data_IF_974697305489
#
_entry.id   IF_974697305489
#
_cell.length_a   1.000
_cell.length_b   1.000
_cell.length_c   1.000
_cell.angle_alpha   90.00
_cell.angle_beta   90.00
_cell.angle_gamma   90.00
#
_symmetry.space_group_name_H-M   'P 1'
#
loop_
_entity.id
_entity.type
_entity.pdbx_description
1 polymer ?
#
# COMPACT_ATOMS: atom_id res chain seq x y z
N UNK A 1 -23.19 29.71 35.68
CA UNK A 1 -22.05 29.16 36.30
C UNK A 1 -22.16 27.67 34.75
N UNK A 2 -21.31 27.82 33.99
CA UNK A 2 -21.11 26.50 32.94
C UNK A 2 -21.09 25.43 33.97
N UNK A 3 -22.32 24.27 33.89
CA UNK A 3 -21.66 22.70 34.44
C UNK A 3 -20.94 21.84 33.86
N UNK A 4 -19.38 21.89 34.18
CA UNK A 4 -18.44 20.94 32.94
C UNK A 4 -19.85 20.16 32.97
N UNK A 5 -19.22 19.55 31.03
CA UNK A 5 -19.70 18.63 30.31
C UNK A 5 -19.24 17.00 31.85
N UNK A 6 -20.82 16.22 31.28
CA UNK A 6 -20.19 14.92 32.31
C UNK A 6 -19.02 14.27 31.68
N UNK A 7 -17.72 13.11 32.11
CA UNK A 7 -16.66 13.10 31.73
C UNK A 7 -16.64 11.59 30.60
N UNK A 8 -18.44 11.12 30.39
CA UNK A 8 -18.94 10.79 29.61
C UNK A 8 -18.87 11.56 28.09
N UNK A 9 -19.56 12.06 28.23
CA UNK A 9 -20.51 13.27 27.41
C UNK A 9 -18.92 13.91 26.31
N UNK A 10 -17.89 14.52 27.61
CA UNK A 10 -17.14 15.13 26.99
C UNK A 10 -16.35 14.89 25.27
N UNK A 11 -15.75 13.20 25.41
CA UNK A 11 -15.43 13.24 23.83
C UNK A 11 -16.71 13.73 22.32
N UNK A 12 -17.77 12.81 22.78
CA UNK A 12 -18.72 12.71 22.36
C UNK A 12 -18.88 14.32 22.03
N UNK A 13 -19.45 14.79 22.77
CA UNK A 13 -19.56 16.44 22.53
C UNK A 13 -18.57 17.05 21.82
N UNK A 14 -17.28 16.73 22.03
CA UNK A 14 -15.93 17.64 21.03
C UNK A 14 -16.03 16.74 19.42
N UNK A 15 -16.41 15.67 18.90
CA UNK A 15 -16.17 15.19 17.58
C UNK A 15 -17.65 15.03 17.48
N UNK A 16 -18.21 14.69 18.29
CA UNK A 16 -19.57 14.95 17.09
C UNK A 16 -20.53 16.06 16.96
N UNK A 17 -20.92 17.04 15.82
CA UNK A 17 -20.89 18.70 15.67
C UNK A 17 -22.30 18.20 15.71
N UNK A 18 -23.56 17.71 16.05
CA UNK A 18 -24.98 17.89 16.26
C UNK A 18 -25.29 16.94 17.40
N UNK A 19 -26.28 18.16 17.89
CA UNK A 19 -26.88 18.07 20.06
C UNK A 19 -28.39 17.61 19.27
N UNK A 20 -29.16 17.03 20.34
CA UNK A 20 -30.41 17.14 19.88
C UNK A 20 -31.15 18.57 19.95
N UNK A 21 -30.80 19.72 19.97
CA UNK A 21 -31.82 20.48 19.45
C UNK A 21 -31.70 20.74 18.07
N UNK A 22 -30.50 20.30 17.27
CA UNK A 22 -30.10 20.38 16.27
C UNK A 22 -31.22 19.30 15.58
N UNK A 23 -30.58 17.97 15.82
CA UNK A 23 -31.40 17.18 15.32
C UNK A 23 -33.07 17.29 15.09
N UNK A 24 -33.88 18.27 16.31
CA UNK A 24 -34.92 18.73 15.45
C UNK A 24 -35.05 19.44 15.11
N UNK A 25 -34.67 20.29 15.07
CA UNK A 25 -34.53 21.53 13.83
C UNK A 25 -34.33 20.89 12.31
N UNK A 26 -33.71 20.00 12.34
CA UNK A 26 -32.73 19.28 11.22
C UNK A 26 -34.23 18.31 10.84
N UNK A 27 -35.22 17.38 11.36
CA UNK A 27 -36.38 16.91 11.07
C UNK A 27 -37.36 17.97 11.13
N UNK A 28 -37.33 18.86 11.68
CA UNK A 28 -38.65 19.81 11.33
C UNK A 28 -38.37 20.17 9.93
N UNK A 29 -36.63 20.75 9.55
CA UNK A 29 -36.45 21.42 8.04
C UNK A 29 -36.95 20.30 6.46
N UNK A 30 -36.64 19.06 6.99
CA UNK A 30 -36.68 17.83 6.33
C UNK A 30 -38.12 16.99 6.48
N UNK A 31 -39.17 18.14 7.28
CA UNK A 31 -40.72 17.22 7.65
C UNK A 31 -40.60 15.87 8.28
N UNK A 32 -40.15 15.13 8.93
CA UNK A 32 -39.92 14.42 9.40
C UNK A 32 -40.65 13.84 10.99
N UNK A 33 -41.10 13.35 11.54
CA UNK A 33 -41.65 13.81 12.43
C UNK A 33 -40.72 13.34 13.60
N UNK A 34 -40.11 12.20 13.60
CA UNK A 34 -38.75 11.70 13.99
C UNK A 34 -37.60 11.33 12.84
N UNK A 35 -36.48 10.51 13.93
CA UNK A 35 -35.55 9.86 13.62
C UNK A 35 -35.88 8.90 13.04
N UNK A 36 -37.10 7.79 13.67
CA UNK A 36 -37.24 6.53 13.70
C UNK A 36 -38.10 6.97 11.86
N UNK A 37 -39.06 7.87 12.23
CA UNK A 37 -40.05 8.14 11.04
C UNK A 37 -39.28 8.04 9.60
N UNK A 38 -38.03 9.11 10.06
CA UNK A 38 -37.06 9.39 8.72
C UNK A 38 -36.35 7.94 8.24
N UNK A 39 -36.00 7.04 8.96
CA UNK A 39 -35.42 6.08 8.99
C UNK A 39 -36.28 4.98 8.30
N UNK A 40 -37.36 4.82 8.69
CA UNK A 40 -38.84 4.08 7.67
C UNK A 40 -38.90 4.51 6.68
N UNK A 41 -38.51 5.85 6.42
CA UNK A 41 -39.26 6.35 4.95
C UNK A 41 -37.99 6.57 3.84
N UNK A 42 -37.11 6.20 4.34
CA UNK A 42 -35.36 6.29 3.54
C UNK A 42 -34.87 5.12 3.52
N UNK A 43 -34.90 4.29 4.02
CA UNK A 43 -34.39 2.79 4.28
C UNK A 43 -34.96 1.57 3.83
N UNK A 44 -34.77 0.93 2.63
CA UNK A 44 -36.13 0.11 2.45
C UNK A 44 -36.13 -1.14 3.07
N UNK A 45 -37.38 -1.57 3.75
CA UNK A 45 -37.52 -2.70 4.94
C UNK A 45 -36.50 -3.74 4.70
N UNK A 46 -36.72 -4.07 3.37
CA UNK A 46 -35.40 -5.43 2.74
C UNK A 46 -34.20 -5.69 3.52
N UNK A 47 -33.47 -4.20 3.37
CA UNK A 47 -32.37 -4.37 3.90
C UNK A 47 -32.58 -3.44 5.47
N UNK A 48 -33.26 -3.23 5.66
CA UNK A 48 -32.92 -2.49 7.23
C UNK A 48 -32.71 -3.41 8.53
N UNK A 49 -31.97 -3.26 9.32
CA UNK A 49 -31.44 -3.97 10.62
C UNK A 49 -32.70 -3.55 11.56
N UNK A 50 -33.11 -4.69 11.93
CA UNK A 50 -34.17 -5.12 12.76
C UNK A 50 -34.17 -5.03 13.83
N UNK A 51 -32.40 -5.24 14.65
CA UNK A 51 -32.10 -5.41 15.75
C UNK A 51 -30.92 -4.38 16.15
N UNK A 52 -31.17 -4.09 17.37
CA UNK A 52 -30.09 -3.36 17.89
C UNK A 52 -28.96 -3.79 17.61
N UNK A 53 -27.58 -3.05 17.41
CA UNK A 53 -26.37 -3.61 17.70
C UNK A 53 -25.92 -4.17 19.29
N UNK A 54 -25.02 -5.29 19.53
CA UNK A 54 -24.76 -5.08 20.97
C UNK A 54 -23.48 -4.55 20.99
N UNK A 55 -23.37 -3.57 21.51
CA UNK A 55 -21.83 -2.99 21.58
C UNK A 55 -21.86 -2.67 23.05
N UNK A 56 -20.42 -3.00 23.70
CA UNK A 56 -20.15 -2.70 24.73
C UNK A 56 -20.25 -0.86 25.51
N UNK A 57 -20.65 -0.67 26.93
CA UNK A 57 -20.93 0.71 27.00
C UNK A 57 -18.95 1.38 26.89
N UNK A 58 -19.27 3.34 25.96
CA UNK A 58 -18.81 3.91 25.98
C UNK A 58 -17.32 3.77 26.87
N UNK A 59 -15.97 3.85 26.26
CA UNK A 59 -15.39 3.70 27.15
C UNK A 59 -14.60 5.71 27.34
N UNK A 60 -14.29 6.00 28.79
CA UNK A 60 -13.55 7.12 28.76
C UNK A 60 -12.32 7.27 27.75
N UNK A 61 -11.37 8.34 27.34
CA UNK A 61 -10.37 7.83 26.84
C UNK A 61 -9.15 7.61 27.47
N UNK A 62 -9.06 7.46 28.30
CA UNK A 62 -8.37 7.24 29.59
C UNK A 62 -8.17 5.80 29.68
N UNK A 63 -9.28 4.70 29.68
CA UNK A 63 -9.95 3.66 29.95
C UNK A 63 -9.80 3.23 28.73
N UNK A 64 -10.16 3.36 27.30
CA UNK A 64 -9.47 2.82 26.13
C UNK A 64 -7.90 2.75 25.97
N UNK A 65 -7.49 4.14 26.17
CA UNK A 65 -5.75 4.17 26.17
C UNK A 65 -5.13 2.35 27.19
N UNK A 66 -5.58 2.62 28.18
CA UNK A 66 -5.29 1.43 29.27
C UNK A 66 -5.76 0.36 28.73
N UNK A 67 -6.81 0.19 28.30
CA UNK A 67 -6.94 -1.33 27.50
C UNK A 67 -6.18 -1.64 26.37
N UNK A 68 -5.56 -0.40 25.67
CA UNK A 68 -4.69 -1.03 24.42
C UNK A 68 -3.34 -1.05 24.80
N UNK A 69 -3.29 -0.50 25.94
CA UNK A 69 -2.06 -0.92 26.47
C UNK A 69 -2.15 -2.18 27.16
N UNK A 70 -3.11 -2.61 27.41
CA UNK A 70 -3.20 -3.84 28.09
C UNK A 70 -3.03 -4.97 26.90
N UNK A 71 -3.65 -4.81 26.09
CA UNK A 71 -3.41 -5.50 24.56
C UNK A 71 -1.80 -5.55 24.26
N UNK A 72 -1.18 -4.31 24.04
CA UNK A 72 0.49 -4.45 23.97
C UNK A 72 1.26 -5.11 24.78
N UNK A 73 0.73 -4.80 25.92
CA UNK A 73 1.98 -5.74 26.60
C UNK A 73 1.51 -7.13 26.81
N UNK A 74 0.82 -7.81 26.47
CA UNK A 74 0.83 -9.71 25.95
C UNK A 74 1.69 -9.40 24.96
N UNK A 75 1.82 -8.69 23.79
CA UNK A 75 2.74 -9.35 22.77
C UNK A 75 4.53 -9.02 23.47
N UNK A 76 4.99 -10.35 22.85
CA UNK A 76 6.21 -10.40 23.37
C UNK A 76 7.33 -9.90 22.05
N UNK A 77 8.22 -9.32 22.09
CA UNK A 77 9.32 -9.04 21.56
C UNK A 77 9.89 -10.20 21.58
N UNK A 78 10.22 -10.56 20.04
CA UNK A 78 11.35 -11.74 19.69
C UNK A 78 12.72 -11.75 19.09
N UNK A 79 13.22 -12.68 19.12
CA UNK A 79 14.10 -12.22 17.81
C UNK A 79 13.62 -12.86 16.39
N UNK A 80 13.51 -12.10 15.84
CA UNK A 80 12.92 -12.83 14.13
C UNK A 80 14.19 -13.35 13.22
N UNK A 81 14.04 -15.07 13.18
CA UNK A 81 14.79 -15.43 12.33
C UNK A 81 14.22 -16.02 11.30
N UNK A 82 12.90 -15.30 10.77
CA UNK A 82 12.06 -15.55 9.75
C UNK A 82 12.85 -15.36 8.03
N UNK A 83 13.38 -13.80 8.31
CA UNK A 83 14.16 -13.67 7.27
C UNK A 83 13.14 -13.28 6.17
N UNK A 84 12.61 -13.83 4.75
CA UNK A 84 11.96 -13.86 3.82
C UNK A 84 11.94 -12.41 2.94
N UNK A 85 13.12 -11.96 3.05
CA UNK A 85 13.56 -10.52 2.39
C UNK A 85 12.86 -9.50 2.71
N UNK A 86 12.71 -9.41 4.18
CA UNK A 86 12.14 -8.09 4.73
C UNK A 86 13.11 -7.76 6.16
N UNK A 87 13.33 -6.92 6.31
CA UNK A 87 14.08 -6.60 7.57
C UNK A 87 13.43 -5.61 8.42
N UNK A 88 14.03 -5.51 9.74
CA UNK A 88 13.76 -4.35 10.44
C UNK A 88 14.63 -3.44 10.18
N UNK A 89 13.83 -1.47 9.99
CA UNK A 89 14.48 -0.40 10.30
C UNK A 89 14.84 -0.07 11.09
N UNK A 90 16.16 0.71 10.73
CA UNK A 90 16.46 1.64 12.24
C UNK A 90 15.55 3.20 11.91
N UNK A 91 14.86 3.61 13.04
CA UNK A 91 14.38 4.58 12.32
C UNK A 91 15.11 5.93 13.33
N UNK A 92 15.66 7.19 12.35
CA UNK A 92 16.40 8.29 13.20
C UNK A 92 15.34 8.88 14.02
N UNK A 93 15.80 9.57 15.13
CA UNK A 93 14.52 9.85 16.13
C UNK A 93 13.81 10.72 14.92
N UNK A 94 14.80 11.96 14.64
CA UNK A 94 14.69 12.65 14.39
C UNK A 94 13.59 12.87 12.95
N UNK A 95 13.57 11.72 12.28
CA UNK A 95 12.20 11.60 11.39
C UNK A 95 11.43 10.86 12.31
N UNK A 96 11.27 10.23 13.26
CA UNK A 96 10.43 9.13 13.69
C UNK A 96 9.44 10.63 14.65
N UNK A 97 10.01 10.97 15.24
CA UNK A 97 9.51 13.11 15.79
C UNK A 97 8.30 13.87 15.03
N UNK A 98 9.59 14.12 14.11
CA UNK A 98 9.30 15.08 12.94
C UNK A 98 8.15 14.92 11.64
N UNK A 99 8.38 13.71 11.19
CA UNK A 99 7.54 13.23 10.18
C UNK A 99 6.89 12.28 10.68
N UNK A 100 6.75 11.24 11.15
CA UNK A 100 6.27 9.74 11.80
C UNK A 100 5.01 10.40 12.75
N UNK A 101 5.49 11.36 13.88
CA UNK A 101 4.54 11.39 14.24
C UNK A 101 3.82 12.60 14.51
N UNK A 102 3.98 13.12 13.84
CA UNK A 102 3.66 14.92 12.85
C UNK A 102 2.21 14.80 12.06
N UNK A 103 0.99 14.97 12.98
CA UNK A 103 -0.22 15.17 12.59
C UNK A 103 -0.29 15.52 10.82
N UNK A 104 0.14 17.12 10.75
CA UNK A 104 0.20 17.39 9.18
C UNK A 104 1.03 16.22 8.28
N UNK A 105 1.73 15.39 8.58
CA UNK A 105 1.84 14.12 7.79
C UNK A 105 1.28 13.31 7.55
N UNK A 106 0.73 12.33 8.77
CA UNK A 106 -0.01 11.04 8.88
C UNK A 106 -1.62 10.96 8.77
N UNK A 107 -2.21 12.64 8.76
CA UNK A 107 -3.19 12.66 8.59
C UNK A 107 -3.56 13.58 7.20
N UNK A 108 -2.30 13.17 6.59
CA UNK A 108 -2.70 13.91 5.12
C UNK A 108 -3.44 12.70 4.08
N UNK A 109 -4.41 13.49 3.25
CA UNK A 109 -4.67 12.87 2.30
C UNK A 109 -4.78 12.80 1.05
N UNK A 110 -5.09 12.47 0.14
CA UNK A 110 -4.36 12.38 -1.56
C UNK A 110 -4.79 13.63 -1.63
N UNK A 111 -3.73 14.21 -2.29
CA UNK A 111 -4.04 15.71 -2.85
C UNK A 111 -4.67 16.10 -3.91
N UNK A 112 -6.62 15.91 -3.87
CA UNK A 112 -7.03 15.66 -5.14
C UNK A 112 -7.58 17.46 -5.40
N UNK A 113 -7.37 18.36 -4.45
CA UNK A 113 -7.56 19.77 -4.82
C UNK A 113 -5.49 20.54 -4.60
N UNK A 114 -4.91 20.33 -5.84
CA UNK A 114 -3.64 20.92 -5.89
C UNK A 114 -3.31 22.59 -5.13
N UNK A 115 -4.24 23.39 -5.16
CA UNK A 115 -4.00 24.37 -4.96
C UNK A 115 -3.73 24.71 -3.18
N UNK A 116 -4.67 23.48 -2.37
CA UNK A 116 -4.66 23.48 -0.93
C UNK A 116 -3.34 22.41 -0.44
N UNK A 117 -2.38 21.93 -1.43
CA UNK A 117 -1.89 20.61 -1.57
C UNK A 117 -0.63 20.51 -2.33
N UNK A 118 -0.21 21.90 -2.09
CA UNK A 118 0.72 22.42 -3.19
C UNK A 118 2.26 21.61 -2.69
N UNK A 119 2.83 22.02 -1.38
CA UNK A 119 3.98 21.93 -0.36
C UNK A 119 3.74 19.79 -0.59
N UNK A 120 2.54 18.89 -0.68
CA UNK A 120 2.61 17.44 -1.33
C UNK A 120 3.18 17.19 -2.07
N UNK A 121 2.17 17.87 -3.45
CA UNK A 121 2.76 17.72 -4.52
C UNK A 121 4.15 18.13 -4.80
N UNK A 122 4.67 18.87 -3.81
CA UNK A 122 6.61 18.86 -4.35
C UNK A 122 6.96 18.27 -4.12
N UNK A 123 6.29 17.29 -2.77
CA UNK A 123 7.49 16.44 -1.41
C UNK A 123 7.21 15.31 -2.70
N UNK A 124 5.98 15.09 -3.50
CA UNK A 124 5.95 13.79 -4.52
C UNK A 124 7.23 13.76 -5.57
N UNK A 125 6.58 15.18 -5.68
CA UNK A 125 7.56 15.63 -6.99
C UNK A 125 9.31 14.87 -6.91
N UNK A 126 9.47 15.21 -5.87
CA UNK A 126 11.17 15.14 -5.11
C UNK A 126 11.17 13.79 -5.06
N UNK A 127 10.32 13.08 -4.34
CA UNK A 127 10.19 11.55 -4.31
C UNK A 127 10.37 11.03 -4.89
N UNK A 128 9.44 11.45 -6.26
CA UNK A 128 9.80 10.77 -8.25
C UNK A 128 11.06 10.50 -8.64
N UNK A 129 12.12 11.93 -8.70
CA UNK A 129 12.69 12.44 -9.01
C UNK A 129 14.11 11.31 -8.21
N UNK A 130 13.99 11.53 -6.76
CA UNK A 130 15.06 10.53 -6.43
C UNK A 130 14.45 8.99 -6.87
N UNK A 131 13.26 8.37 -6.87
CA UNK A 131 13.34 7.13 -7.54
C UNK A 131 14.30 7.24 -8.91
N UNK A 132 13.52 7.70 -9.52
CA UNK A 132 14.43 8.16 -11.28
C UNK A 132 16.06 7.94 -10.54
N UNK A 133 16.52 9.02 -9.87
CA UNK A 133 17.83 9.09 -9.91
C UNK A 133 18.79 7.52 -9.54
N UNK A 134 17.92 7.21 -8.25
CA UNK A 134 18.62 5.93 -7.66
C UNK A 134 18.42 4.29 -8.32
N UNK A 135 17.05 4.84 -9.30
CA UNK A 135 17.02 3.39 -10.01
C UNK A 135 17.29 3.41 -11.44
N UNK A 136 17.63 4.28 -11.84
CA UNK A 136 18.06 4.66 -13.93
C UNK A 136 17.14 5.01 -14.56
N UNK A 137 15.64 4.84 -13.78
CA UNK A 137 14.61 4.95 -14.83
C UNK A 137 14.02 6.42 -15.13
N UNK A 138 13.76 6.30 -16.69
CA UNK A 138 13.17 7.74 -17.00
C UNK A 138 12.04 8.50 -16.35
N UNK A 139 11.23 7.46 -15.66
CA UNK A 139 9.76 8.06 -15.36
C UNK A 139 9.70 7.50 -13.67
N UNK A 140 8.79 7.90 -12.88
CA UNK A 140 8.33 7.18 -11.78
C UNK A 140 7.20 7.48 -11.35
N UNK A 141 6.00 6.70 -11.05
CA UNK A 141 5.10 7.38 -10.38
C UNK A 141 5.20 7.86 -8.65
N UNK A 142 4.24 8.15 -7.91
CA UNK A 142 3.95 8.97 -6.66
C UNK A 142 4.89 7.42 -5.95
N UNK A 143 3.43 6.32 -5.92
CA UNK A 143 3.88 5.26 -5.21
C UNK A 143 2.90 4.20 -5.70
N UNK A 144 3.01 2.73 -5.11
CA UNK A 144 1.96 1.64 -5.11
C UNK A 144 1.94 1.02 -3.67
N UNK A 145 0.59 0.47 -3.48
CA UNK A 145 0.75 -0.15 -2.21
C UNK A 145 1.91 -0.97 -1.48
N UNK A 146 2.47 -1.39 -2.20
CA UNK A 146 3.57 -2.44 -1.58
C UNK A 146 4.51 -2.95 -2.72
N UNK A 147 5.74 -3.82 -2.52
CA UNK A 147 6.67 -4.46 -3.42
C UNK A 147 5.51 -5.17 -4.10
N UNK A 148 5.02 -6.52 -3.75
CA UNK A 148 4.30 -7.46 -4.25
C UNK A 148 3.12 -6.78 -5.21
N UNK A 149 2.41 -5.64 -5.08
CA UNK A 149 1.46 -5.27 -5.65
C UNK A 149 1.78 -4.35 -6.96
N UNK A 150 3.36 -3.63 -6.45
CA UNK A 150 3.91 -3.11 -8.07
C UNK A 150 4.23 -4.20 -8.68
N UNK A 151 4.92 -5.40 -8.33
CA UNK A 151 5.52 -6.54 -8.87
C UNK A 151 4.35 -7.17 -10.00
N UNK A 152 3.25 -6.68 -9.60
CA UNK A 152 1.88 -7.54 -10.17
C UNK A 152 1.56 -6.30 -11.24
N UNK A 153 1.34 -5.55 -10.90
CA UNK A 153 1.00 -3.83 -12.20
C UNK A 153 2.32 -3.65 -12.80
N UNK A 154 3.42 -4.41 -12.59
CA UNK A 154 4.70 -4.31 -13.90
C UNK A 154 4.42 -5.77 -14.62
N UNK A 155 3.93 -6.89 -14.20
CA UNK A 155 3.52 -7.81 -14.98
C UNK A 155 1.94 -7.59 -15.96
N UNK A 156 1.09 -6.41 -15.26
CA UNK A 156 -0.08 -6.38 -15.94
C UNK A 156 0.19 -5.27 -17.38
N UNK A 157 1.32 -4.42 -16.63
CA UNK A 157 1.91 -3.69 -17.72
C UNK A 157 2.54 -4.21 -18.75
N UNK A 158 3.62 -4.98 -18.37
CA UNK A 158 4.40 -5.68 -20.02
C UNK A 158 3.01 -6.58 -20.51
N UNK A 159 2.34 -7.39 -19.70
CA UNK A 159 0.95 -7.73 -20.59
C UNK A 159 0.21 -7.35 -21.62
N UNK A 160 0.15 -6.03 -21.17
CA UNK A 160 -0.74 -4.91 -22.23
C UNK A 160 0.44 -3.88 -23.01
N UNK A 161 1.11 -4.07 -22.82
CA UNK A 161 2.73 -3.13 -23.71
C UNK A 161 2.69 -4.07 -24.91
N UNK A 162 3.34 -5.16 -24.52
CA UNK A 162 3.82 -5.91 -25.51
C UNK A 162 2.69 -6.86 -26.18
N UNK A 163 2.28 -7.40 -26.71
CA UNK A 163 1.37 -7.99 -28.00
C UNK A 163 1.79 -9.15 -27.41
N UNK A 164 1.33 -9.89 -26.62
CA UNK A 164 1.72 -11.51 -26.28
C UNK A 164 1.82 -12.02 -27.62
N UNK A 165 2.81 -12.91 -27.54
CA UNK A 165 2.77 -14.32 -28.10
C UNK A 165 2.29 -15.40 -27.53
N UNK A 166 2.02 -14.77 -26.03
CA UNK A 166 1.02 -16.07 -24.83
C UNK A 166 1.51 -14.94 -23.58
N UNK A 167 0.37 -15.93 -22.82
CA UNK A 167 -0.24 -15.43 -21.74
C UNK A 167 1.34 -15.71 -20.38
N UNK A 168 1.98 -16.19 -20.55
CA UNK A 168 3.44 -16.85 -19.35
C UNK A 168 4.39 -15.85 -19.38
N UNK A 169 4.51 -15.35 -17.95
CA UNK A 169 5.47 -14.56 -17.30
C UNK A 169 6.10 -15.79 -16.21
N UNK A 170 7.67 -15.32 -16.44
CA UNK A 170 8.81 -16.26 -15.81
C UNK A 170 8.48 -14.94 -14.44
N UNK A 171 9.20 -15.80 -13.38
CA UNK A 171 9.43 -15.09 -12.08
C UNK A 171 10.50 -16.19 -11.63
N UNK A 172 11.67 -15.35 -11.26
CA UNK A 172 12.48 -15.81 -10.73
C UNK A 172 12.74 -16.31 -9.10
N UNK A 173 12.67 -17.58 -9.17
CA UNK A 173 12.72 -18.44 -7.82
C UNK A 173 13.48 -17.50 -6.72
N UNK A 174 13.84 -16.77 -6.66
CA UNK A 174 14.58 -16.42 -5.32
C UNK A 174 13.74 -14.95 -4.99
N UNK A 175 12.41 -14.31 -5.84
CA UNK A 175 11.86 -13.62 -5.61
C UNK A 175 11.08 -14.42 -3.88
N UNK A 176 10.77 -13.01 -3.28
CA UNK A 176 10.39 -13.20 -1.93
C UNK A 176 8.50 -13.74 -1.97
N UNK A 177 8.25 -14.70 -1.71
CA UNK A 177 7.25 -15.68 -1.49
C UNK A 177 6.21 -15.02 -1.48
N UNK A 178 5.91 -13.94 -0.62
CA UNK A 178 4.67 -13.00 -0.50
C UNK A 178 4.44 -12.37 -2.03
N UNK A 179 5.29 -11.73 -2.79
CA UNK A 179 5.25 -11.39 -4.17
C UNK A 179 5.26 -12.53 -5.05
N UNK A 180 5.17 -13.47 -5.06
CA UNK A 180 4.59 -14.63 -5.47
C UNK A 180 3.52 -15.54 -5.83
N UNK A 181 3.28 -15.06 -4.56
CA UNK A 181 1.93 -15.31 -3.83
C UNK A 181 0.96 -14.02 -4.73
N UNK A 182 1.21 -12.78 -4.62
CA UNK A 182 0.17 -11.94 -4.92
C UNK A 182 0.06 -11.73 -6.62
N UNK A 183 1.18 -12.44 -7.06
CA UNK A 183 1.72 -12.40 -8.76
C UNK A 183 0.84 -13.70 -9.23
N UNK A 184 0.50 -14.81 -8.62
CA UNK A 184 -0.38 -15.52 -8.82
C UNK A 184 -2.08 -15.59 -8.51
N UNK A 185 -1.99 -14.46 -7.18
CA UNK A 185 -3.52 -14.09 -7.50
C UNK A 185 -4.03 -12.95 -8.50
N UNK A 186 -2.96 -12.51 -8.58
CA UNK A 186 -3.37 -10.92 -9.94
C UNK A 186 -3.54 -11.52 -11.06
N UNK A 187 -2.44 -12.61 -11.80
CA UNK A 187 -2.11 -13.23 -12.44
C UNK A 187 -3.94 -14.55 -12.75
N UNK A 188 -4.45 -15.14 -12.24
CA UNK A 188 -5.54 -15.92 -12.30
C UNK A 188 -6.73 -15.55 -12.75
N UNK A 189 -7.39 -13.97 -12.69
CA UNK A 189 -8.64 -13.71 -13.20
C UNK A 189 -7.97 -12.89 -14.69
N UNK A 190 -6.66 -13.29 -15.28
CA UNK A 190 -6.15 -12.43 -16.30
C UNK A 190 -5.80 -13.62 -17.92
N UNK A 191 -5.78 -14.91 -17.13
CA UNK A 191 -5.17 -15.77 -17.25
C UNK A 191 -3.85 -15.99 -17.87
N UNK A 192 -3.12 -15.48 -17.29
CA UNK A 192 -1.85 -15.30 -17.35
C UNK A 192 -1.17 -16.74 -16.22
N UNK A 193 -0.45 -17.34 -16.75
CA UNK A 193 0.29 -18.51 -16.40
C UNK A 193 1.63 -17.71 -15.28
N UNK A 194 1.85 -18.15 -14.26
CA UNK A 194 2.86 -17.74 -13.71
C UNK A 194 4.22 -18.74 -13.37
N UNK A 195 5.00 -18.74 -14.48
CA UNK A 195 5.96 -19.73 -14.04
C UNK A 195 7.62 -19.51 -13.46
N UNK A 196 7.39 -20.07 -12.37
CA UNK A 196 8.57 -19.89 -10.99
C UNK A 196 9.63 -20.72 -11.52
N UNK A 197 10.30 -20.02 -12.52
CA UNK A 197 12.09 -20.59 -12.62
C UNK A 197 13.03 -20.04 -13.10
N UNK A 198 14.52 -20.36 -12.52
CA UNK A 198 15.82 -19.52 -13.08
C UNK A 198 15.68 -19.19 -14.88
N UNK A 199 15.83 -17.85 -14.60
CA UNK A 199 15.98 -17.70 -16.41
C UNK A 199 17.26 -17.81 -16.67
N UNK A 200 17.07 -18.60 -18.04
CA UNK A 200 18.42 -19.62 -18.46
C UNK A 200 18.95 -18.59 -19.62
N UNK A 201 19.22 -19.40 -20.44
CA UNK A 201 19.53 -19.04 -22.08
C UNK A 201 18.62 -18.61 -22.43
N UNK A 202 17.41 -19.36 -22.43
CA UNK A 202 16.29 -18.58 -23.13
C UNK A 202 15.24 -18.65 -22.45
N UNK A 203 14.49 -18.35 -23.08
CA UNK A 203 12.74 -17.82 -21.82
C UNK A 203 11.69 -18.75 -23.55
N UNK A 204 10.50 -18.89 -22.88
CA UNK A 204 9.63 -19.96 -23.50
C UNK A 204 9.04 -19.15 -24.53
N UNK A 205 8.61 -19.26 -26.28
CA UNK A 205 8.22 -18.81 -26.80
C UNK A 205 6.73 -18.10 -26.94
N UNK A 206 6.31 -18.35 -25.51
CA UNK A 206 4.83 -17.97 -25.48
C UNK A 206 5.24 -16.70 -24.04
N UNK A 207 6.16 -16.62 -23.83
CA UNK A 207 6.19 -15.77 -22.46
C UNK A 207 6.62 -14.04 -22.89
N UNK A 208 5.87 -13.23 -22.31
CA UNK A 208 5.51 -12.37 -22.28
C UNK A 208 6.22 -11.54 -21.67
N UNK A 209 7.18 -11.27 -20.29
CA UNK A 209 8.09 -11.13 -19.85
C UNK A 209 8.65 -11.57 -18.28
N UNK A 210 9.20 -10.91 -17.83
CA UNK A 210 9.72 -12.03 -16.68
C UNK A 210 10.04 -10.98 -15.41
N UNK A 211 9.76 -11.46 -13.88
CA UNK A 211 10.88 -10.85 -13.01
C UNK A 211 11.62 -10.91 -12.26
N UNK A 212 12.68 -10.54 -11.99
CA UNK A 212 13.56 -10.62 -11.09
C UNK A 212 13.68 -9.68 -9.93
N UNK A 213 14.61 -10.08 -8.93
CA UNK A 213 14.60 -9.45 -7.65
C UNK A 213 16.07 -8.74 -7.27
N UNK A 214 16.57 -8.01 -7.25
CA UNK A 214 17.65 -7.21 -6.73
C UNK A 214 18.05 -6.59 -5.35
N UNK A 215 18.25 -6.84 -4.19
CA UNK A 215 18.62 -8.49 -4.06
C UNK A 215 16.81 -9.06 -3.50
N UNK A 216 17.29 -10.95 -3.89
CA UNK A 216 16.81 -11.39 -3.38
C UNK A 216 16.39 -12.28 -2.07
N UNK A 217 15.21 -12.75 -1.98
CA UNK A 217 15.15 -13.46 -0.46
C UNK A 217 16.20 -14.23 0.08
N UNK A 218 17.48 -14.90 -0.45
CA UNK A 218 18.93 -15.38 -0.01
C UNK A 218 19.69 -14.47 0.14
N UNK A 219 19.30 -13.07 -0.31
CA UNK A 219 20.15 -11.93 0.01
C UNK A 219 20.99 -12.05 -0.89
N UNK A 220 21.57 -12.78 -2.37
CA UNK A 220 22.48 -12.85 -3.25
C UNK A 220 22.19 -12.01 -3.89
N UNK A 221 23.61 -10.79 -4.51
CA UNK A 221 23.80 -9.80 -5.37
C UNK A 221 23.72 -10.28 -6.74
N UNK A 222 23.39 -10.21 -7.58
CA UNK A 222 23.95 -10.67 -9.00
C UNK A 222 23.94 -9.64 -10.15
N UNK A 223 25.14 -9.74 -11.02
CA UNK A 223 24.25 -9.11 -12.08
C UNK A 223 22.87 -9.46 -13.20
N UNK A 224 22.19 -8.66 -13.41
CA UNK A 224 21.09 -9.24 -13.76
C UNK A 224 20.90 -8.30 -15.72
N UNK A 225 22.00 -8.46 -15.77
CA UNK A 225 21.88 -7.70 -17.66
C UNK A 225 21.61 -8.78 -18.21
N UNK A 226 22.06 -10.20 -18.30
CA UNK A 226 22.43 -11.49 -18.70
C UNK A 226 20.80 -12.02 -18.90
N UNK A 227 20.10 -11.91 -17.41
CA UNK A 227 19.20 -12.12 -17.20
C UNK A 227 18.07 -11.45 -18.67
N UNK A 228 18.39 -10.22 -17.89
CA UNK A 228 17.36 -9.11 -18.79
C UNK A 228 17.30 -9.29 -19.92
N UNK A 229 18.86 -9.50 -21.16
CA UNK A 229 19.18 -9.82 -22.54
C UNK A 229 18.06 -10.85 -22.70
N UNK A 230 18.13 -11.93 -21.82
CA UNK A 230 17.73 -12.96 -22.42
C UNK A 230 16.04 -12.52 -22.44
N UNK A 231 15.43 -12.11 -21.53
CA UNK A 231 14.35 -12.08 -21.80
C UNK A 231 13.28 -11.31 -22.89
N UNK A 232 14.54 -9.77 -23.17
CA UNK A 232 14.79 -9.42 -24.78
C UNK A 232 14.51 -9.62 -25.95
N UNK A 233 15.69 -10.89 -25.84
CA UNK A 233 15.85 -11.53 -26.94
C UNK A 233 14.35 -12.41 -27.58
N UNK A 234 13.82 -12.85 -26.37
CA UNK A 234 12.42 -13.71 -26.57
C UNK A 234 11.49 -12.96 -26.79
N UNK A 235 11.45 -11.45 -26.63
CA UNK A 235 10.90 -10.31 -27.08
C UNK A 235 9.97 -10.26 -25.84
N UNK A 236 10.04 -10.30 -24.71
CA UNK A 236 9.68 -9.80 -23.16
C UNK A 236 9.73 -8.51 -23.00
N UNK A 237 9.17 -8.08 -21.44
CA UNK A 237 9.60 -7.29 -21.12
C UNK A 237 10.43 -7.67 -19.44
N UNK A 238 11.42 -7.01 -19.08
CA UNK A 238 12.03 -7.34 -18.05
C UNK A 238 11.68 -6.46 -16.73
N UNK A 239 10.80 -6.97 -15.68
CA UNK A 239 10.53 -6.40 -14.37
C UNK A 239 11.32 -6.75 -13.36
N UNK A 240 11.93 -5.61 -12.67
CA UNK A 240 13.18 -5.99 -11.65
C UNK A 240 12.26 -5.11 -9.64
N UNK A 241 12.41 -5.70 -9.10
CA UNK A 241 11.92 -5.89 -7.94
C UNK A 241 12.98 -5.31 -7.58
N UNK A 242 13.74 -4.17 -6.40
CA UNK A 242 14.81 -3.83 -6.21
C UNK A 242 14.48 -3.18 -4.89
N UNK A 243 15.53 -3.15 -3.64
CA UNK A 243 15.72 -2.86 -2.55
C UNK A 243 16.61 -1.39 -3.14
N UNK A 244 15.73 -0.02 -2.96
CA UNK A 244 16.26 0.81 -2.97
C UNK A 244 17.51 1.70 -1.91
N UNK A 245 17.73 0.87 -0.63
CA UNK A 245 18.37 1.31 0.29
C UNK A 245 19.77 0.40 -0.42
N UNK A 246 19.49 -0.71 -0.93
CA UNK A 246 20.44 -1.27 -2.01
C UNK A 246 21.44 -0.45 -3.39
N UNK A 247 20.62 0.30 -3.89
CA UNK A 247 21.09 0.85 -4.85
C UNK A 247 21.72 2.03 -4.72
N UNK A 248 21.95 2.33 -3.19
CA UNK A 248 23.21 3.25 -3.03
C UNK A 248 24.79 2.85 -3.55
N UNK A 249 24.40 1.40 -3.49
CA UNK A 249 25.69 1.02 -3.23
C UNK A 249 25.82 0.00 -4.71
N UNK A 250 24.90 -0.22 -5.18
CA UNK A 250 24.84 -1.48 -6.37
C UNK A 250 24.03 -0.57 -8.29
N UNK A 251 24.49 -1.06 -9.15
CA UNK A 251 24.30 -0.38 -10.16
C UNK A 251 22.90 -0.80 -10.76
N UNK A 252 21.99 0.39 -10.83
CA UNK A 252 20.95 0.70 -10.95
C UNK A 252 19.92 -0.32 -12.04
N UNK A 253 18.66 -1.25 -11.82
CA UNK A 253 18.19 -1.54 -12.86
C UNK A 253 18.01 -1.05 -13.96
N UNK A 254 17.70 0.09 -14.19
CA UNK A 254 17.41 0.85 -15.27
C UNK A 254 19.26 1.14 -16.31
N UNK A 255 20.12 0.70 -15.23
CA UNK A 255 21.26 1.14 -16.43
C UNK A 255 21.70 -0.69 -16.88
N UNK A 256 21.13 -1.66 -16.53
CA UNK A 256 21.05 -3.06 -16.74
C UNK A 256 20.11 -3.20 -17.53
N UNK A 257 19.40 -2.41 -18.05
CA UNK A 257 18.15 -2.47 -19.06
C UNK A 257 17.15 -2.93 -19.00
N UNK A 258 16.48 -2.81 -17.42
CA UNK A 258 15.28 -3.11 -16.92
C UNK A 258 14.35 -2.35 -17.51
N UNK A 259 12.83 -2.38 -17.93
CA UNK A 259 11.70 -1.73 -18.62
C UNK A 259 10.74 -1.47 -17.42
N UNK A 260 10.65 -2.01 -16.23
CA UNK A 260 10.06 -1.72 -15.23
C UNK A 260 10.88 -1.99 -13.68
N UNK A 261 10.38 -1.21 -13.12
CA UNK A 261 10.92 -1.73 -11.42
C UNK A 261 9.73 -1.78 -10.66
N UNK A 262 9.50 -2.78 -10.01
CA UNK A 262 8.75 -2.49 -8.71
C UNK A 262 9.90 -2.40 -7.57
N UNK A 263 9.03 -1.81 -6.68
CA UNK A 263 10.20 -1.01 -5.41
C UNK A 263 9.15 -1.70 -3.78
N UNK A 264 10.21 -1.95 -3.11
CA UNK A 264 10.12 -3.13 -1.60
C UNK A 264 9.71 -2.19 -0.85
N UNK A 265 9.50 -0.69 -0.75
CA UNK A 265 9.31 0.21 0.11
C UNK A 265 7.61 0.89 0.05
N UNK A 266 7.09 0.38 -1.25
CA UNK A 266 5.83 0.97 -1.39
C UNK A 266 4.62 0.69 0.14
N UNK A 267 5.01 2.12 1.20
CA UNK A 267 4.02 2.42 1.70
C UNK A 267 2.79 3.84 1.35
N UNK A 268 3.45 4.63 0.61
CA UNK A 268 2.63 5.72 0.02
C UNK A 268 1.84 5.51 -1.34
N UNK A 269 0.75 5.43 -1.27
CA UNK A 269 -0.43 5.60 -2.50
C UNK A 269 -0.19 7.07 -2.78
N UNK A 270 0.06 7.92 -4.34
CA UNK A 270 -0.72 8.94 -4.27
C UNK A 270 -1.87 8.70 -5.01
#
# INVERSE_FOLDING_TARGET
MSSLPSPQAAFASRHIGINETDIDKMLDAVGAPSMAALLDSVIPENIRRQSKMTLAPALLEHEALAELKSFAAKNQVKTSLIGMGYYNCHTPPVIQRNILENPAWYTAYTPYQPEISQGRLEAILNFQTMIIDLTGMDIANGSLLDEATAAAEGMALASRMHRPKGNRFIVDPDTHPQTIAILKTRAKPLGIIIDVQPIGNTIPDDCFGGLLSYPGSCGAIHDLSGAIATIHDGGGLAVVCADLLALTLLTPPGEMGADKIGRASCRERV
#
